data_IF_706462491164
#
_entry.id   IF_706462491164
#
_cell.length_a   1.000
_cell.length_b   1.000
_cell.length_c   1.000
_cell.angle_alpha   90.00
_cell.angle_beta   90.00
_cell.angle_gamma   90.00
#
_symmetry.space_group_name_H-M   'P 1'
#
loop_
_entity.id
_entity.type
_entity.pdbx_description
1 polymer ?
#
# COMPACT_ATOMS: atom_id res chain seq x y z
N UNK A 1 27.96 -24.95 1.69
CA UNK A 1 27.22 -23.43 1.90
C UNK A 1 26.15 -23.16 0.96
N UNK A 2 25.09 -23.64 1.49
CA UNK A 2 23.64 -23.23 1.03
C UNK A 2 23.71 -21.33 0.62
N UNK A 3 23.68 -21.02 -0.82
CA UNK A 3 23.41 -19.79 -1.24
C UNK A 3 22.57 -19.11 -0.94
N UNK A 4 22.26 -18.26 0.08
CA UNK A 4 21.01 -16.98 0.54
C UNK A 4 20.82 -16.46 -0.76
N UNK A 5 19.27 -16.34 -0.31
CA UNK A 5 18.80 -15.88 -1.52
C UNK A 5 18.27 -14.66 -1.27
N UNK A 6 18.92 -13.56 -2.16
CA UNK A 6 19.27 -12.31 -2.19
C UNK A 6 17.64 -11.43 -2.36
N UNK A 7 16.59 -10.75 -1.75
CA UNK A 7 15.87 -9.84 -1.52
C UNK A 7 16.18 -8.68 -0.84
N UNK A 8 15.69 -7.93 -2.02
CA UNK A 8 15.36 -6.13 -2.17
C UNK A 8 14.41 -5.51 -1.51
N UNK A 9 13.90 -5.30 -0.73
CA UNK A 9 12.61 -4.06 -0.12
C UNK A 9 12.97 -2.85 -0.66
N UNK A 10 12.02 -2.16 -1.60
CA UNK A 10 12.35 -0.83 -1.62
C UNK A 10 11.06 0.06 -0.85
N UNK A 11 11.19 0.98 -0.42
CA UNK A 11 10.43 1.87 0.17
C UNK A 11 10.44 3.36 -0.41
N UNK A 12 9.51 3.39 -1.72
CA UNK A 12 9.43 4.86 -2.36
C UNK A 12 10.07 6.23 -1.71
N UNK A 13 10.61 6.97 -1.80
CA UNK A 13 10.80 7.87 -0.62
C UNK A 13 11.20 9.31 -1.34
N UNK A 14 9.89 9.58 -2.33
CA UNK A 14 9.40 10.47 -2.85
C UNK A 14 8.94 12.04 -2.41
N UNK A 15 8.19 11.65 -1.54
CA UNK A 15 7.28 12.00 -0.45
C UNK A 15 6.73 10.60 0.74
N UNK A 16 6.67 11.61 1.67
CA UNK A 16 6.36 10.86 3.32
C UNK A 16 6.82 10.01 3.63
N UNK A 17 6.54 9.36 5.00
CA UNK A 17 7.09 8.87 5.83
C UNK A 17 7.62 7.68 5.73
N UNK A 18 8.23 7.34 4.42
CA UNK A 18 9.76 6.56 4.28
C UNK A 18 10.22 5.73 5.40
N UNK A 19 11.16 6.58 6.23
CA UNK A 19 11.90 6.61 7.42
C UNK A 19 11.70 5.32 8.20
N UNK A 20 10.15 5.28 8.55
CA UNK A 20 10.02 4.79 9.80
C UNK A 20 9.99 3.30 9.30
N UNK A 21 8.94 3.08 7.92
CA UNK A 21 9.22 2.06 6.97
C UNK A 21 10.10 1.03 6.83
N UNK A 22 11.35 2.24 6.48
CA UNK A 22 12.63 1.37 6.65
C UNK A 22 13.00 0.94 7.99
N UNK A 23 12.98 1.79 9.14
CA UNK A 23 13.49 0.76 10.30
C UNK A 23 12.72 0.02 10.80
N UNK A 24 11.51 -0.14 10.34
CA UNK A 24 10.57 -1.31 11.04
C UNK A 24 10.55 -2.54 10.08
N UNK A 25 10.66 -2.43 9.40
CA UNK A 25 11.19 -3.95 7.77
C UNK A 25 13.01 -4.22 8.57
N UNK A 26 14.04 -3.34 9.00
CA UNK A 26 15.18 -3.97 9.34
C UNK A 26 14.61 -4.51 10.66
N UNK A 27 13.92 -3.83 11.44
CA UNK A 27 14.12 -4.09 12.72
C UNK A 27 13.41 -5.27 12.80
N UNK A 28 12.80 -5.51 12.13
CA UNK A 28 11.46 -7.06 11.71
C UNK A 28 12.81 -7.95 11.62
N UNK A 29 13.62 -7.66 10.64
CA UNK A 29 14.79 -9.08 10.03
C UNK A 29 15.60 -8.85 11.30
N UNK A 30 16.44 -7.98 11.81
CA UNK A 30 17.08 -7.94 12.54
C UNK A 30 16.72 -9.03 14.06
N UNK A 31 15.32 -8.76 14.32
CA UNK A 31 14.95 -9.44 15.83
C UNK A 31 14.27 -10.89 15.20
N UNK A 32 14.67 -12.07 14.44
CA UNK A 32 14.40 -13.18 13.77
C UNK A 32 15.06 -13.93 12.77
N UNK A 33 16.71 -13.57 13.00
CA UNK A 33 17.95 -13.92 12.27
C UNK A 33 17.77 -15.39 11.73
N UNK A 34 17.02 -16.30 12.70
CA UNK A 34 16.88 -17.38 12.09
C UNK A 34 15.80 -17.96 11.77
N UNK A 35 14.61 -17.23 12.05
CA UNK A 35 13.19 -17.30 10.75
C UNK A 35 14.10 -16.96 9.34
N UNK A 36 15.00 -15.96 9.68
CA UNK A 36 15.35 -15.29 7.79
C UNK A 36 16.95 -15.87 7.28
N UNK A 37 17.70 -16.95 7.67
CA UNK A 37 18.72 -17.10 7.80
C UNK A 37 19.05 -17.68 6.37
N UNK A 38 18.01 -18.25 5.78
CA UNK A 38 18.14 -18.34 4.46
C UNK A 38 18.12 -17.24 3.77
N UNK A 39 17.64 -16.11 3.69
CA UNK A 39 17.58 -15.25 2.70
C UNK A 39 19.09 -14.14 2.96
N UNK A 40 19.50 -13.25 2.18
CA UNK A 40 20.21 -11.90 2.62
C UNK A 40 18.92 -10.95 2.05
N UNK A 41 18.86 -9.43 3.04
CA UNK A 41 17.99 -8.94 2.86
C UNK A 41 18.53 -7.56 2.51
N UNK A 42 18.10 -6.94 1.75
CA UNK A 42 18.78 -5.28 1.24
C UNK A 42 17.30 -4.41 1.72
N UNK A 43 17.13 -3.61 2.82
CA UNK A 43 16.28 -2.18 2.36
C UNK A 43 16.30 -1.30 2.15
N UNK A 44 15.70 -0.69 1.08
CA UNK A 44 16.31 0.74 0.41
C UNK A 44 15.39 1.30 -0.03
N UNK A 45 15.55 3.04 0.49
CA UNK A 45 14.91 4.31 -0.05
C UNK A 45 15.04 4.11 -1.56
N UNK A 46 14.09 4.46 -2.25
CA UNK A 46 13.55 4.29 -3.67
C UNK A 46 13.16 5.52 -4.20
N UNK A 47 13.87 6.35 -5.15
CA UNK A 47 14.37 7.74 -5.61
C UNK A 47 14.24 8.15 -6.96
N UNK A 48 15.08 6.77 -7.71
CA UNK A 48 15.33 6.62 -9.06
C UNK A 48 14.60 5.06 -9.52
N UNK A 49 14.88 5.18 -11.36
CA UNK A 49 14.50 4.01 -11.41
C UNK A 49 15.58 2.80 -11.54
N UNK A 50 16.43 3.02 -10.86
CA UNK A 50 17.90 2.26 -11.26
C UNK A 50 17.52 1.26 -10.04
N UNK A 51 17.48 1.98 -8.78
CA UNK A 51 17.36 1.59 -7.29
C UNK A 51 15.92 0.61 -7.03
N UNK A 52 15.08 1.03 -8.17
CA UNK A 52 13.68 0.63 -8.11
C UNK A 52 13.99 -1.02 -8.79
N UNK A 53 14.41 -1.16 -10.34
CA UNK A 53 15.02 -2.27 -10.92
C UNK A 53 16.01 -3.64 -9.97
N UNK A 54 16.67 -3.08 -9.02
CA UNK A 54 16.99 -3.76 -8.27
C UNK A 54 15.72 -4.41 -6.82
N UNK A 55 14.73 -4.02 -6.52
CA UNK A 55 13.55 -4.45 -5.87
C UNK A 55 12.73 -5.39 -6.31
N UNK A 56 12.51 -6.57 -5.17
CA UNK A 56 11.93 -7.64 -5.53
C UNK A 56 10.88 -7.19 -4.54
N UNK A 57 10.86 -5.95 -3.92
CA UNK A 57 9.22 -5.77 -3.27
C UNK A 57 9.55 -4.19 -3.00
N UNK A 58 8.51 -3.05 -2.86
CA UNK A 58 7.65 -1.92 -3.14
C UNK A 58 6.85 -1.38 -1.97
N UNK A 59 7.49 -0.97 -1.00
CA UNK A 59 6.36 -0.35 0.42
C UNK A 59 6.55 1.16 -0.53
N UNK A 60 5.01 1.41 -0.67
CA UNK A 60 4.52 2.88 -0.88
C UNK A 60 3.80 3.66 0.16
N UNK A 61 4.45 4.68 0.89
CA UNK A 61 4.29 5.13 2.11
C UNK A 61 2.98 5.82 2.28
N UNK A 62 2.57 6.16 3.55
CA UNK A 62 1.59 7.58 3.65
C UNK A 62 1.97 8.68 3.15
N UNK A 63 1.35 9.96 3.12
CA UNK A 63 1.79 11.11 2.78
C UNK A 63 0.47 12.15 1.95
N UNK A 64 1.01 12.60 0.86
CA UNK A 64 0.38 13.18 0.08
C UNK A 64 0.60 13.21 -1.43
N UNK A 65 -0.94 11.95 -1.77
CA UNK A 65 -0.31 11.29 -3.15
C UNK A 65 -0.27 11.76 -4.41
N UNK A 66 -0.81 13.11 -4.61
CA UNK A 66 -0.85 14.03 -5.28
C UNK A 66 0.47 14.61 -5.90
N UNK A 67 1.40 15.00 -4.35
CA UNK A 67 2.75 15.70 -4.37
C UNK A 67 3.93 14.00 -4.49
N UNK A 68 3.17 12.97 -4.72
CA UNK A 68 4.28 11.54 -4.81
C UNK A 68 3.49 11.47 -6.24
N UNK A 69 2.74 11.63 -7.00
CA UNK A 69 2.15 11.38 -7.86
C UNK A 69 3.52 12.96 -8.97
N UNK A 70 2.98 13.76 -9.12
CA UNK A 70 3.58 14.51 -9.21
C UNK A 70 5.38 14.85 -9.35
N UNK A 71 5.83 14.56 -8.16
CA UNK A 71 7.30 14.13 -8.08
C UNK A 71 7.43 12.56 -9.14
N UNK A 72 6.71 12.07 -9.06
CA UNK A 72 7.62 10.44 -10.11
C UNK A 72 6.97 11.06 -10.96
N UNK A 73 6.13 11.74 -11.91
CA UNK A 73 5.65 12.41 -13.39
C UNK A 73 7.36 13.07 -13.43
N UNK A 74 7.58 14.71 -12.92
CA UNK A 74 8.60 15.30 -12.78
C UNK A 74 9.98 14.25 -13.18
N UNK A 75 10.61 13.45 -12.21
CA UNK A 75 11.64 12.85 -12.05
C UNK A 75 11.74 11.01 -13.04
N UNK A 76 10.71 11.09 -13.90
CA UNK A 76 11.08 10.09 -14.97
C UNK A 76 10.83 8.82 -14.27
N UNK A 77 9.89 8.62 -12.59
CA UNK A 77 9.99 7.62 -12.35
C UNK A 77 8.58 6.89 -12.71
N UNK A 78 7.60 7.70 -13.11
CA UNK A 78 6.22 7.14 -13.05
C UNK A 78 6.07 6.10 -14.30
N UNK A 79 6.58 5.84 -15.15
CA UNK A 79 6.65 4.56 -16.35
C UNK A 79 7.05 3.34 -15.55
N UNK A 80 8.60 3.92 -15.16
CA UNK A 80 9.05 2.77 -14.61
C UNK A 80 8.08 1.70 -12.66
N UNK A 81 7.29 2.95 -12.23
CA UNK A 81 6.10 2.25 -11.34
C UNK A 81 5.43 1.95 -11.91
N UNK A 82 5.01 2.50 -13.15
CA UNK A 82 3.56 1.48 -13.97
C UNK A 82 4.00 -0.22 -13.93
N UNK A 83 5.24 -0.20 -14.75
CA UNK A 83 6.17 -1.51 -15.07
C UNK A 83 6.01 -2.39 -13.79
N UNK A 84 6.62 -1.70 -12.83
CA UNK A 84 6.92 -2.52 -11.67
C UNK A 84 5.42 -2.80 -11.04
N UNK A 85 4.01 -2.36 -10.67
CA UNK A 85 3.04 -2.52 -10.82
C UNK A 85 2.59 -3.66 -11.68
N UNK A 86 3.13 -4.03 -12.64
CA UNK A 86 2.47 -4.89 -13.92
C UNK A 86 2.94 -6.33 -13.74
N UNK A 87 4.57 -6.38 -12.67
CA UNK A 87 4.44 -7.23 -12.69
C UNK A 87 4.75 -8.23 -11.44
N UNK A 88 3.90 -9.30 -12.01
CA UNK A 88 3.23 -9.97 -11.17
C UNK A 88 4.29 -10.88 -9.97
N UNK A 89 5.43 -10.94 -10.63
CA UNK A 89 6.56 -11.43 -9.04
C UNK A 89 6.80 -10.81 -8.38
N UNK A 90 6.47 -9.24 -8.75
CA UNK A 90 6.25 -7.88 -7.58
C UNK A 90 5.69 -8.33 -6.40
N UNK A 91 6.17 -8.16 -5.06
CA UNK A 91 5.53 -7.30 -4.23
C UNK A 91 5.03 -5.86 -3.92
N UNK A 92 3.76 -5.19 -3.38
CA UNK A 92 3.76 -4.28 -3.23
C UNK A 92 2.62 -4.22 -2.39
N UNK A 93 3.10 -2.94 -1.67
CA UNK A 93 2.20 -2.33 -0.01
C UNK A 93 2.24 -1.17 -0.26
N UNK A 94 0.82 -0.26 -0.61
CA UNK A 94 0.36 1.19 -0.62
C UNK A 94 -0.05 1.45 0.60
N UNK A 95 0.70 1.95 1.93
CA UNK A 95 -0.13 2.58 3.33
C UNK A 95 -0.60 3.95 2.74
N UNK A 96 -1.76 4.50 3.15
CA UNK A 96 -2.32 5.86 3.26
C UNK A 96 -2.02 6.39 1.93
N UNK A 97 -1.44 6.84 1.32
CA UNK A 97 -1.33 7.78 -0.02
C UNK A 97 -1.25 6.89 -1.02
N UNK A 98 0.03 5.59 -0.21
CA UNK A 98 0.32 4.63 -1.15
C UNK A 98 -1.21 3.94 -1.61
N UNK A 99 -1.85 3.58 -0.70
CA UNK A 99 -3.32 2.87 -1.15
C UNK A 99 -4.10 3.68 -2.15
N UNK A 100 -4.05 5.03 -2.28
CA UNK A 100 -4.89 5.94 -3.05
C UNK A 100 -3.90 6.11 -4.43
N UNK A 101 -2.55 5.92 -4.28
CA UNK A 101 -1.62 5.66 -5.57
C UNK A 101 -1.96 4.09 -6.48
N UNK A 102 -1.98 3.55 -5.62
CA UNK A 102 -2.36 2.01 -6.38
C UNK A 102 -3.98 1.75 -6.91
N UNK A 103 -4.84 2.85 -6.17
CA UNK A 103 -6.15 2.31 -6.95
C UNK A 103 -6.19 2.93 -8.24
N UNK A 104 -6.95 2.02 -8.67
CA UNK A 104 -7.62 2.36 -10.30
C UNK A 104 -8.35 3.31 -10.52
N UNK A 105 -9.44 3.93 -9.95
CA UNK A 105 -10.10 4.77 -9.42
C UNK A 105 -9.45 5.59 -8.16
N UNK A 106 -9.97 7.42 -8.09
CA UNK A 106 -9.98 8.41 -7.30
C UNK A 106 -11.06 9.23 -7.29
N UNK A 107 -11.88 9.37 -6.14
CA UNK A 107 -12.74 10.67 -6.37
C UNK A 107 -11.71 11.84 -5.52
N UNK A 108 -12.19 12.36 -5.55
CA UNK A 108 -11.50 14.00 -5.11
C UNK A 108 -10.16 14.28 -5.45
N UNK A 109 -9.49 13.61 -6.26
CA UNK A 109 -8.06 13.62 -6.34
C UNK A 109 -7.70 15.25 -7.01
N UNK A 110 -6.91 15.74 -6.87
CA UNK A 110 -6.34 17.26 -8.03
C UNK A 110 -6.78 16.67 -8.92
N UNK A 111 -6.56 18.19 -9.93
CA UNK A 111 -6.10 18.16 -11.62
C UNK A 111 -4.74 17.40 -11.54
N UNK A 112 -5.10 17.06 -12.55
CA UNK A 112 -3.42 15.96 -13.37
C UNK A 112 -2.86 15.14 -12.20
N UNK A 113 -3.45 14.68 -11.08
CA UNK A 113 -2.92 13.77 -10.05
C UNK A 113 -2.73 12.09 -11.06
N UNK A 114 -2.00 11.64 -11.04
CA UNK A 114 -2.06 10.19 -11.57
C UNK A 114 -1.91 9.06 -10.23
N UNK A 115 -2.33 8.12 -10.92
CA UNK A 115 -2.48 6.86 -10.18
C UNK A 115 -2.55 5.44 -10.65
N UNK A 116 -1.49 4.71 -10.47
CA UNK A 116 -0.71 3.50 -11.03
C UNK A 116 -1.53 2.26 -11.29
N UNK A 117 -2.59 2.18 -10.67
CA UNK A 117 -3.76 1.25 -10.33
C UNK A 117 -2.98 0.01 -9.79
N UNK A 118 -3.33 -1.42 -10.10
CA UNK A 118 -2.52 -2.63 -9.40
C UNK A 118 -3.59 -3.20 -8.67
N UNK A 119 -4.66 -2.18 -7.95
CA UNK A 119 -6.01 -2.22 -6.67
C UNK A 119 -6.96 -2.09 -7.75
N UNK A 120 -7.83 -3.09 -8.19
CA UNK A 120 -9.38 -2.76 -9.08
C UNK A 120 -10.00 -2.05 -8.00
N UNK A 121 -9.74 -1.11 -7.33
CA UNK A 121 -10.33 -0.44 -6.55
C UNK A 121 -10.75 1.00 -6.74
N UNK A 122 -11.65 1.26 -6.42
CA UNK A 122 -12.37 3.21 -6.01
C UNK A 122 -11.60 3.50 -4.60
N UNK A 123 -10.74 4.61 -4.82
CA UNK A 123 -10.64 5.36 -3.44
C UNK A 123 -10.95 6.85 -3.21
N UNK A 124 -11.72 7.19 -2.10
CA UNK A 124 -12.08 8.46 -1.76
C UNK A 124 -11.05 9.25 -0.69
N UNK A 125 -10.20 10.25 -1.33
CA UNK A 125 -9.60 10.86 -0.32
C UNK A 125 -10.23 11.50 0.47
N UNK A 126 -9.49 11.64 1.84
CA UNK A 126 -10.16 12.89 3.10
C UNK A 126 -11.85 12.07 3.48
N UNK A 127 -11.94 10.76 3.60
CA UNK A 127 -13.12 10.40 2.88
C UNK A 127 -13.82 10.08 4.80
N UNK A 128 -13.29 10.49 5.78
CA UNK A 128 -13.82 10.94 7.34
C UNK A 128 -14.22 12.13 7.10
N UNK A 129 -15.32 12.56 7.58
CA UNK A 129 -15.63 14.05 8.03
C UNK A 129 -14.82 14.63 8.68
N UNK A 130 -15.15 15.73 8.74
CA UNK A 130 -14.02 17.26 9.24
C UNK A 130 -13.50 16.98 10.71
N UNK A 131 -14.75 16.27 11.24
CA UNK A 131 -14.79 16.10 12.91
C UNK A 131 -13.73 14.72 13.14
N UNK A 132 -13.61 13.67 11.88
CA UNK A 132 -12.78 12.33 12.35
C UNK A 132 -11.91 12.30 11.98
N UNK A 133 -10.69 13.78 10.84
CA UNK A 133 -9.69 13.53 10.16
C UNK A 133 -8.34 12.71 10.82
N UNK A 134 -9.07 12.23 12.00
CA UNK A 134 -7.38 11.83 12.49
C UNK A 134 -8.14 10.61 13.72
N UNK A 135 -7.30 9.75 13.86
CA UNK A 135 -7.92 8.93 15.24
C UNK A 135 -7.24 7.51 15.20
N UNK A 136 -7.32 7.25 16.65
CA UNK A 136 -6.16 6.02 16.50
C UNK A 136 -7.09 4.69 17.17
N UNK A 137 -6.75 3.58 16.76
CA UNK A 137 -8.21 2.54 17.50
C UNK A 137 -7.28 1.36 17.44
N UNK A 138 -7.34 0.18 18.66
CA UNK A 138 -6.79 -1.25 18.51
C UNK A 138 -7.84 -1.76 17.81
N UNK A 139 -7.54 -2.46 16.49
CA UNK A 139 -7.93 -2.94 16.26
C UNK A 139 -7.52 -4.91 15.59
N UNK A 140 -8.51 -5.73 15.68
CA UNK A 140 -8.24 -7.03 15.73
C UNK A 140 -7.90 -7.66 14.04
N UNK A 141 -6.78 -7.94 13.77
CA UNK A 141 -6.46 -8.39 12.06
C UNK A 141 -6.04 -9.73 12.58
N UNK A 142 -6.62 -10.55 13.18
CA UNK A 142 -5.96 -11.97 14.04
C UNK A 142 -6.66 -13.18 12.57
N UNK A 143 -7.68 -12.45 11.95
CA UNK A 143 -8.21 -13.14 10.80
C UNK A 143 -7.36 -13.44 9.54
N UNK A 144 -5.97 -12.33 9.67
CA UNK A 144 -5.17 -12.71 8.68
C UNK A 144 -3.67 -12.44 8.99
N UNK A 145 -3.71 -12.04 10.25
CA UNK A 145 -2.42 -11.11 10.80
C UNK A 145 -2.14 -12.81 12.20
N UNK A 146 -1.62 -13.88 12.41
CA UNK A 146 -2.11 -14.05 13.14
C UNK A 146 -1.20 -13.84 14.94
N UNK A 147 -1.94 -13.89 15.89
CA UNK A 147 -2.09 -13.08 17.20
C UNK A 147 -2.00 -11.69 17.29
N UNK A 148 -2.82 -11.07 16.10
CA UNK A 148 -3.16 -9.54 15.84
C UNK A 148 -4.04 -8.98 16.36
N UNK A 149 -4.44 -9.42 17.48
CA UNK A 149 -5.76 -9.19 18.12
C UNK A 149 -6.04 -7.71 18.48
N UNK A 150 -5.41 -7.10 18.66
CA UNK A 150 -5.10 -5.50 19.56
C UNK A 150 -3.92 -4.39 18.89
N UNK A 151 -3.84 -4.60 17.45
CA UNK A 151 -3.16 -3.55 16.72
C UNK A 151 -3.46 -2.17 17.01
N UNK A 152 -3.00 -1.61 17.57
CA UNK A 152 -3.05 -0.01 17.75
C UNK A 152 -3.09 1.03 16.14
N UNK A 153 -3.88 1.17 15.91
CA UNK A 153 -4.14 1.53 14.40
C UNK A 153 -4.54 2.69 14.39
N UNK A 154 -3.70 3.55 13.52
CA UNK A 154 -2.77 5.10 13.54
C UNK A 154 -4.39 5.52 12.15
N UNK A 155 -4.99 6.15 12.19
CA UNK A 155 -5.87 6.93 11.14
C UNK A 155 -5.80 8.52 10.87
N UNK A 156 -4.77 8.98 9.88
CA UNK A 156 -4.37 9.94 9.89
C UNK A 156 -4.83 10.93 8.37
N UNK A 157 -5.93 11.11 7.95
CA UNK A 157 -6.79 11.81 6.73
C UNK A 157 -6.51 11.31 6.56
N UNK A 158 -7.02 9.53 6.77
CA UNK A 158 -7.05 8.54 5.87
C UNK A 158 -8.35 8.26 4.59
N UNK A 159 -7.59 7.85 3.47
CA UNK A 159 -8.55 7.63 2.75
C UNK A 159 -9.33 6.13 2.94
N UNK A 160 -10.57 6.27 1.97
CA UNK A 160 -11.36 4.92 2.25
C UNK A 160 -11.31 4.53 1.11
N UNK A 161 -11.53 3.14 0.49
CA UNK A 161 -12.02 2.01 -0.24
C UNK A 161 -13.42 2.35 -0.52
N UNK A 162 -14.04 2.85 -1.37
CA UNK A 162 -15.46 3.29 -1.76
C UNK A 162 -16.06 2.04 -2.45
N UNK A 163 -15.03 1.16 -3.19
CA UNK A 163 -15.86 -0.19 -4.08
C UNK A 163 -14.77 -0.53 -4.28
N UNK A 164 -15.16 -2.18 -4.59
CA UNK A 164 -14.13 -3.28 -5.41
C UNK A 164 -14.63 -2.79 -7.00
N UNK A 165 -13.66 -2.96 -7.73
CA UNK A 165 -14.52 -2.69 -9.32
C UNK A 165 -13.90 -4.05 -10.14
N UNK A 166 -15.48 -4.35 -10.32
CA UNK A 166 -15.74 -6.42 -11.23
C UNK A 166 -15.17 -5.76 -12.61
N UNK A 167 -15.23 -4.48 -12.90
CA UNK A 167 -15.04 -4.73 -14.99
C UNK A 167 -14.13 -3.14 -14.73
N UNK A 168 -13.48 -3.26 -15.86
CA UNK A 168 -12.55 -1.98 -16.25
C UNK A 168 -13.10 -0.42 -16.52
N UNK A 169 -13.89 -0.81 -16.80
CA UNK A 169 -14.74 0.38 -17.44
C UNK A 169 -16.33 0.80 -17.02
N UNK A 170 -16.65 -0.06 -16.12
CA UNK A 170 -18.36 0.68 -16.13
C UNK A 170 -18.99 1.56 -15.68
N UNK A 171 -18.04 2.92 -15.06
CA UNK A 171 -18.37 3.84 -14.72
C UNK A 171 -18.75 4.90 -16.01
N UNK A 172 -19.61 5.08 -16.04
CA UNK A 172 -20.30 6.39 -16.79
C UNK A 172 -20.50 7.84 -17.24
N UNK A 173 -19.51 8.19 -15.60
CA UNK A 173 -19.26 9.44 -15.26
C UNK A 173 -17.64 9.49 -15.25
N UNK A 174 -17.27 10.01 -16.50
CA UNK A 174 -15.64 9.95 -16.47
C UNK A 174 -15.33 11.20 -16.35
N UNK A 175 -16.03 12.46 -15.78
CA UNK A 175 -15.07 13.85 -15.43
C UNK A 175 -15.61 13.68 -13.41
N UNK A 176 -15.48 12.67 -12.81
CA UNK A 176 -16.00 12.32 -11.77
C UNK A 176 -14.85 11.73 -10.81
N UNK A 177 -13.79 11.01 -11.49
CA UNK A 177 -12.59 9.69 -11.41
C UNK A 177 -11.54 10.80 -12.10
N UNK A 178 -10.36 10.59 -11.07
CA UNK A 178 -9.13 10.15 -11.69
C UNK A 178 -9.22 8.82 -12.27
N UNK A 179 -8.61 8.27 -13.33
CA UNK A 179 -7.92 6.90 -14.07
C UNK A 179 -6.41 6.69 -14.22
N UNK A 180 -6.69 5.35 -13.43
CA UNK A 180 -4.93 4.96 -13.92
C UNK A 180 -5.03 5.39 -15.03
N UNK A 181 -3.53 5.50 -15.77
CA UNK A 181 -3.36 5.54 -17.21
C UNK A 181 -2.63 4.22 -17.46
N UNK A 182 -1.91 3.11 -16.53
CA UNK A 182 -1.64 2.07 -16.65
C UNK A 182 -2.55 0.99 -16.68
N UNK A 183 -2.33 0.47 -18.02
CA UNK A 183 -3.61 -0.64 -18.71
C UNK A 183 -3.14 -2.00 -18.34
N UNK A 184 -2.45 -2.31 -17.32
CA UNK A 184 -2.34 -3.43 -16.78
C UNK A 184 -3.69 -3.56 -15.64
N UNK A 185 -3.93 -5.02 -16.23
CA UNK A 185 -5.22 -5.79 -15.36
C UNK A 185 -4.69 -6.56 -14.29
N UNK A 186 -5.18 -6.53 -12.87
CA UNK A 186 -4.53 -7.36 -12.13
C UNK A 186 -5.66 -8.83 -12.27
N UNK A 187 -5.51 -9.76 -12.43
CA UNK A 187 -6.97 -10.60 -12.73
C UNK A 187 -6.56 -11.61 -11.36
N UNK A 188 -5.68 -11.31 -10.26
CA UNK A 188 -6.36 -11.97 -9.08
C UNK A 188 -7.43 -11.22 -8.41
N UNK A 189 -8.46 -11.94 -7.51
CA UNK A 189 -9.75 -11.14 -7.01
C UNK A 189 -9.16 -10.06 -5.60
N UNK A 190 -9.92 -9.22 -5.58
CA UNK A 190 -10.11 -8.05 -4.81
C UNK A 190 -10.34 -9.15 -3.03
N UNK A 191 -9.63 -9.20 -2.67
CA UNK A 191 -9.80 -9.56 -0.90
C UNK A 191 -10.08 -8.39 -0.19
N UNK A 192 -10.97 -8.43 0.60
CA UNK A 192 -11.44 -6.82 1.56
C UNK A 192 -10.81 -7.67 3.16
N UNK A 193 -10.05 -7.55 3.43
CA UNK A 193 -9.32 -7.79 4.72
C UNK A 193 -10.14 -7.49 5.41
N UNK A 194 -10.30 -6.17 5.75
CA UNK A 194 -10.51 -5.73 6.86
C UNK A 194 -11.74 -4.10 6.88
N UNK A 195 -12.77 -4.11 7.05
CA UNK A 195 -13.69 -2.71 7.28
C UNK A 195 -14.36 -2.39 8.30
N UNK A 196 -13.90 -0.99 8.71
CA UNK A 196 -14.80 -0.87 9.85
C UNK A 196 -16.44 -0.11 9.65
N UNK A 197 -16.58 -1.15 10.70
CA UNK A 197 -18.53 -0.60 11.04
C UNK A 197 -18.77 0.59 11.24
N UNK A 198 -19.94 0.96 11.07
CA UNK A 198 -20.50 2.68 11.40
C UNK A 198 -19.93 3.40 11.68
N UNK A 199 -18.87 3.84 10.68
CA UNK A 199 -17.67 4.96 11.48
C UNK A 199 -18.00 5.90 10.64
N UNK A 200 -18.79 6.41 9.44
CA UNK A 200 -19.35 7.69 8.78
C UNK A 200 -20.94 7.88 9.42
N UNK A 201 -21.26 7.35 10.26
CA UNK A 201 -22.84 7.39 10.89
C UNK A 201 -23.52 6.91 10.30
N UNK A 202 -23.33 6.05 8.74
CA UNK A 202 -24.90 5.65 7.61
C UNK A 202 -24.64 4.20 7.54
N UNK A 203 -24.33 3.54 8.76
CA UNK A 203 -24.19 2.01 9.05
C UNK A 203 -23.16 1.36 7.63
N UNK A 204 -23.01 2.07 6.80
CA UNK A 204 -21.59 1.81 6.10
C UNK A 204 -20.11 0.78 6.76
N UNK A 205 -19.91 0.08 5.46
CA UNK A 205 -18.53 -0.73 6.37
C UNK A 205 -17.53 0.06 4.98
N UNK A 206 -16.64 0.67 5.98
CA UNK A 206 -15.45 1.44 5.43
C UNK A 206 -14.08 0.67 4.97
N UNK A 207 -14.21 0.07 3.99
CA UNK A 207 -12.70 -1.27 3.67
C UNK A 207 -11.34 -0.10 3.88
N UNK A 208 -10.92 -0.71 4.74
CA UNK A 208 -9.31 0.15 5.11
C UNK A 208 -8.10 -0.99 4.99
N UNK A 209 -8.17 -2.19 4.44
CA UNK A 209 -6.95 -3.06 4.32
C UNK A 209 -7.79 -3.85 2.92
N UNK A 210 -7.13 -4.16 1.63
CA UNK A 210 -7.16 -4.67 0.66
C UNK A 210 -6.17 -5.72 0.42
N UNK A 211 -6.01 -6.50 -0.63
CA UNK A 211 -5.64 -7.75 -1.11
C UNK A 211 -5.82 -7.79 -2.50
N UNK A 212 -4.98 -7.55 -3.77
CA UNK A 212 -5.07 -8.03 -4.90
C UNK A 212 -4.14 -8.77 -5.43
N UNK A 213 -3.99 -10.16 -5.14
CA UNK A 213 -2.66 -10.93 -5.33
C UNK A 213 -1.60 -10.44 -4.88
N UNK A 214 -0.05 -10.14 -4.93
CA UNK A 214 1.12 -9.58 -3.98
C UNK A 214 0.91 -8.23 -4.05
N UNK A 215 -0.48 -7.52 -4.38
CA UNK A 215 -0.32 -6.12 -4.08
C UNK A 215 -1.26 -6.10 -2.70
N UNK A 216 -0.64 -5.25 -2.02
CA UNK A 216 -1.35 -4.74 -0.43
C UNK A 216 -1.80 -3.45 -0.43
N UNK A 217 -3.13 -2.57 0.49
CA UNK A 217 -3.31 -1.71 0.64
C UNK A 217 -4.03 -1.56 1.97
N UNK A 218 -3.52 -0.19 2.51
CA UNK A 218 -3.91 0.00 3.78
C UNK A 218 -4.41 1.34 3.69
N UNK A 219 -5.47 1.57 4.65
CA UNK A 219 -5.42 3.24 4.74
C UNK A 219 -5.19 3.96 5.91
N UNK A 220 -4.71 2.84 7.04
CA UNK A 220 -3.89 3.47 8.47
C UNK A 220 -2.60 3.11 8.01
N UNK A 221 -1.59 4.07 9.18
CA UNK A 221 -0.45 4.47 9.10
C UNK A 221 0.19 3.22 10.17
N UNK A 222 0.53 2.05 9.53
CA UNK A 222 1.21 1.05 10.25
C UNK A 222 2.70 1.13 11.20
N UNK A 223 3.35 2.07 10.41
CA UNK A 223 4.65 2.81 10.87
C UNK A 223 4.67 3.55 11.80
N UNK A 224 3.61 4.03 12.27
CA UNK A 224 3.15 5.15 13.37
C UNK A 224 2.85 4.43 14.90
N UNK A 225 3.12 2.69 14.43
CA UNK A 225 2.52 2.25 15.61
C UNK A 225 3.69 1.51 16.34
N UNK A 226 3.88 1.79 17.27
CA UNK A 226 4.92 0.64 18.39
C UNK A 226 5.04 -0.89 17.79
N UNK A 227 4.43 -1.16 17.02
CA UNK A 227 3.66 -2.98 16.17
C UNK A 227 4.35 -2.94 15.31
N UNK A 228 5.06 -3.88 15.07
CA UNK A 228 5.87 -4.64 13.35
C UNK A 228 4.50 -5.49 12.76
N UNK A 229 4.05 -6.08 13.49
CA UNK A 229 3.11 -7.31 12.68
C UNK A 229 2.90 -7.14 11.69
N UNK A 230 2.15 -6.07 11.15
CA UNK A 230 1.96 -6.04 9.33
C UNK A 230 3.22 -5.89 9.09
N UNK A 231 4.73 -5.71 8.93
CA UNK A 231 5.71 -4.96 8.25
C UNK A 231 6.40 -7.32 8.19
N UNK A 232 6.48 -7.38 9.52
CA UNK A 232 6.20 -8.90 9.77
C UNK A 232 5.84 -9.78 8.44
N UNK A 233 4.16 -9.69 8.54
CA UNK A 233 3.61 -9.29 7.64
C UNK A 233 3.86 -9.91 6.28
N UNK A 234 3.90 -8.76 6.15
CA UNK A 234 4.03 -7.73 4.07
C UNK A 234 5.36 -9.11 3.85
N UNK A 235 6.67 -9.19 4.59
CA UNK A 235 7.64 -9.78 4.49
C UNK A 235 7.23 -11.20 4.49
N UNK A 236 6.69 -11.88 5.47
CA UNK A 236 6.38 -13.50 5.14
C UNK A 236 5.06 -13.84 4.20
N UNK A 237 4.18 -12.97 3.93
CA UNK A 237 3.26 -13.57 3.20
C UNK A 237 3.47 -12.95 1.83
N UNK A 238 3.95 -11.89 1.57
CA UNK A 238 3.78 -10.89 0.17
C UNK A 238 5.67 -11.77 -0.21
N UNK A 239 6.62 -10.90 0.39
CA UNK A 239 7.62 -10.57 -0.46
C UNK A 239 8.45 -12.41 0.05
N UNK A 240 7.99 -13.37 0.86
CA UNK A 240 9.31 -14.12 0.80
C UNK A 240 8.20 -15.81 -0.11
N UNK A 241 6.68 -15.78 -0.44
CA UNK A 241 6.20 -16.30 -1.22
C UNK A 241 6.36 -16.40 -2.33
N UNK A 242 7.81 -16.51 -2.81
CA UNK A 242 8.34 -16.73 -4.52
C UNK A 242 8.11 -17.89 -5.34
#
# INVERSE_FOLDING_TARGET
>A
MTQSIAITIGVLALQGAFQEHLTYLETVISQDEEKYSNYSFRIIPVKTKEVLFECSALVIPGGESSSMSYIAERTGLLPHLYEFVADESKAIWGTCAGLIFLSKQIRNGLKDQKCLGGLNIETNRNAFGRQLDSFVKELDFSKFISGCTDFLTVFIRAPVVTKVLTEPNSSRDLDKFIKSENDYVNEAPVEVLYSLDNYDGDNNKLMVAVRQGRILGTSFHPELSDDHRFHQWFIDEFVLHI
#
